data_IF_716104920158
#
_entry.id   IF_716104920158
#
_cell.length_a   1.000
_cell.length_b   1.000
_cell.length_c   1.000
_cell.angle_alpha   90.00
_cell.angle_beta   90.00
_cell.angle_gamma   90.00
#
_symmetry.space_group_name_H-M   'P 1'
#
loop_
_entity.id
_entity.type
_entity.pdbx_description
1 polymer ?
#
# COMPACT_ATOMS: atom_id res chain seq x y z
N UNK A 1 -6.04 -44.08 32.63
CA UNK A 1 -5.89 -42.65 33.75
C UNK A 1 -4.39 -41.62 32.56
N UNK A 2 -3.18 -42.68 32.62
CA UNK A 2 -1.86 -41.71 32.79
C UNK A 2 -1.67 -41.72 31.02
N UNK A 3 -1.81 -43.00 29.88
CA UNK A 3 -1.97 -42.81 28.81
C UNK A 3 -2.71 -41.23 28.10
N UNK A 4 -3.61 -41.07 28.43
CA UNK A 4 -4.50 -40.26 27.60
C UNK A 4 -3.93 -39.02 28.23
N UNK A 5 -3.63 -38.45 29.17
CA UNK A 5 -2.90 -37.28 29.79
C UNK A 5 -1.86 -37.38 28.80
N UNK A 6 -0.75 -38.18 29.25
CA UNK A 6 0.64 -37.96 27.59
C UNK A 6 0.24 -37.24 26.43
N UNK A 7 -0.74 -38.34 26.03
CA UNK A 7 -1.45 -37.81 24.64
C UNK A 7 -1.47 -36.44 24.44
N UNK A 8 -2.84 -35.77 25.37
CA UNK A 8 -3.13 -34.61 25.70
C UNK A 8 -1.80 -33.93 26.04
N UNK A 9 -1.47 -34.10 26.34
CA UNK A 9 0.57 -32.92 26.82
C UNK A 9 1.33 -32.93 24.64
N UNK A 10 1.12 -34.37 24.39
CA UNK A 10 1.95 -34.43 23.25
C UNK A 10 1.23 -33.46 21.94
N UNK A 11 -0.17 -33.21 22.18
CA UNK A 11 -0.72 -32.38 21.16
C UNK A 11 -0.31 -31.07 21.45
N UNK A 12 -1.30 -30.61 23.32
CA UNK A 12 -0.51 -29.18 23.04
C UNK A 12 0.86 -28.60 22.78
N UNK A 13 1.67 -29.64 23.07
CA UNK A 13 2.70 -29.09 22.79
C UNK A 13 3.50 -28.79 21.14
N UNK A 14 2.86 -30.19 20.75
CA UNK A 14 2.81 -30.03 19.12
C UNK A 14 1.55 -28.72 18.59
N UNK A 15 0.96 -28.40 19.14
CA UNK A 15 -0.15 -27.18 18.46
C UNK A 15 0.73 -25.81 19.02
N UNK A 16 1.31 -25.74 20.10
CA UNK A 16 1.92 -24.54 20.51
C UNK A 16 3.10 -24.68 19.46
N UNK A 17 3.73 -25.53 19.10
CA UNK A 17 5.36 -25.39 18.04
C UNK A 17 4.96 -25.11 17.06
N UNK A 18 3.71 -25.56 16.67
CA UNK A 18 3.10 -24.97 14.76
C UNK A 18 2.34 -23.36 15.18
N UNK A 19 1.75 -22.96 16.32
CA UNK A 19 1.01 -21.72 15.79
C UNK A 19 2.21 -20.89 16.09
N UNK A 20 3.56 -21.16 17.02
CA UNK A 20 4.85 -20.20 16.78
C UNK A 20 5.14 -19.72 15.64
N UNK A 21 5.00 -21.08 14.47
CA UNK A 21 5.99 -20.69 13.66
C UNK A 21 5.13 -21.21 12.28
N UNK A 22 4.29 -20.79 12.03
CA UNK A 22 3.14 -20.61 10.70
C UNK A 22 2.28 -19.72 10.48
N UNK A 23 2.14 -18.38 11.58
CA UNK A 23 0.94 -17.31 11.39
C UNK A 23 1.53 -16.41 10.69
N UNK A 24 3.00 -16.17 10.59
CA UNK A 24 3.49 -14.92 10.10
C UNK A 24 3.74 -14.80 8.53
N UNK A 25 2.94 -16.11 8.07
CA UNK A 25 3.32 -16.14 6.67
C UNK A 25 2.71 -16.79 5.48
N UNK A 26 1.09 -16.52 6.73
CA UNK A 26 0.03 -17.00 5.37
C UNK A 26 -0.48 -15.52 4.96
N UNK A 27 -1.14 -15.34 3.73
CA UNK A 27 -2.10 -14.60 2.89
C UNK A 27 -3.14 -14.76 2.95
N UNK A 28 -3.67 -13.97 3.69
CA UNK A 28 -5.26 -14.09 3.64
C UNK A 28 -5.96 -12.89 2.52
N UNK A 29 -7.03 -13.72 2.21
CA UNK A 29 -7.67 -13.17 0.85
C UNK A 29 -8.92 -12.04 1.81
N UNK A 30 -8.99 -11.10 1.34
CA UNK A 30 -10.65 -10.52 2.28
C UNK A 30 -10.74 -9.98 1.18
N UNK A 31 -12.87 -10.84 0.98
CA UNK A 31 -13.40 -10.92 0.35
C UNK A 31 -14.19 -9.60 -0.44
N UNK A 32 -13.71 -8.75 -0.07
CA UNK A 32 -15.37 -7.45 -0.18
C UNK A 32 -14.47 -5.98 -0.06
N UNK A 33 -14.52 -5.21 -0.76
CA UNK A 33 -14.27 -3.69 -0.27
C UNK A 33 -14.51 -3.49 1.08
N UNK A 34 -15.73 -4.04 1.92
CA UNK A 34 -16.22 -3.19 3.02
C UNK A 34 -15.37 -3.91 4.17
N UNK A 35 -15.13 -5.11 3.71
CA UNK A 35 -14.41 -5.91 4.91
C UNK A 35 -12.92 -5.02 4.35
N UNK A 36 -12.10 -5.08 3.56
CA UNK A 36 -11.26 -4.17 3.22
C UNK A 36 -10.73 -3.03 4.26
N UNK A 37 -11.96 -2.30 3.66
CA UNK A 37 -12.43 -0.61 4.54
C UNK A 37 -12.18 -1.19 5.67
N UNK A 38 -13.10 -2.17 6.56
CA UNK A 38 -13.12 -2.32 8.13
C UNK A 38 -11.82 -2.78 8.71
N UNK A 39 -11.34 -3.72 7.78
CA UNK A 39 -9.77 -3.94 8.14
C UNK A 39 -8.44 -2.77 7.86
N UNK A 40 -8.71 -2.44 7.07
CA UNK A 40 -8.07 -0.63 7.45
C UNK A 40 -8.06 0.10 8.40
N UNK A 41 -9.47 0.54 8.50
CA UNK A 41 -9.78 0.90 10.15
C UNK A 41 -9.34 0.40 11.19
N UNK A 42 -9.37 -0.76 11.36
CA UNK A 42 -8.45 -1.75 12.38
C UNK A 42 -7.05 -1.67 12.47
N UNK A 43 -6.88 -1.41 11.46
CA UNK A 43 -5.22 -1.44 11.46
C UNK A 43 -4.54 -0.15 11.95
N UNK A 44 -5.37 0.91 11.29
CA UNK A 44 -4.86 2.31 11.43
C UNK A 44 -5.13 2.93 13.21
N UNK A 45 -5.86 1.96 13.84
CA UNK A 45 -6.75 2.27 15.05
C UNK A 45 -5.07 1.62 16.08
N UNK A 46 -4.45 0.70 15.37
CA UNK A 46 -3.60 -0.06 16.32
C UNK A 46 -2.20 0.17 15.54
N UNK A 47 -1.93 1.28 14.89
CA UNK A 47 -0.92 1.72 13.90
C UNK A 47 0.09 2.70 15.11
N UNK A 48 1.44 2.31 15.95
CA UNK A 48 2.18 3.11 16.91
C UNK A 48 3.50 3.52 16.32
N UNK A 49 3.62 3.05 14.95
CA UNK A 49 5.15 3.41 14.79
C UNK A 49 5.43 3.79 13.10
N UNK A 50 5.24 3.26 12.38
CA UNK A 50 4.85 4.01 11.36
C UNK A 50 4.03 3.20 10.10
N UNK A 51 3.35 4.61 9.59
CA UNK A 51 2.62 3.98 8.27
C UNK A 51 3.20 4.21 6.86
N UNK A 52 3.13 3.53 5.75
CA UNK A 52 2.99 3.88 4.59
C UNK A 52 2.04 3.30 3.80
N UNK A 53 1.06 4.51 2.75
CA UNK A 53 -0.07 4.02 2.48
C UNK A 53 -0.17 4.77 0.96
N UNK A 54 -0.64 4.03 -0.07
CA UNK A 54 -1.02 4.48 -1.41
C UNK A 54 -2.36 3.68 -1.32
N UNK A 55 -3.27 4.70 -1.68
CA UNK A 55 -5.13 4.80 -1.50
C UNK A 55 -5.45 6.02 -2.35
N UNK A 56 -6.61 5.61 -2.93
CA UNK A 56 -7.64 6.27 -3.58
C UNK A 56 -8.35 7.63 -2.68
N UNK A 57 -8.58 8.69 -2.72
CA UNK A 57 -9.42 9.79 -2.08
C UNK A 57 -10.46 9.09 -1.98
N UNK A 58 -11.41 8.46 -2.64
CA UNK A 58 -12.96 8.08 -2.58
C UNK A 58 -13.25 6.72 -2.40
N UNK A 59 -11.86 6.34 -1.91
CA UNK A 59 -11.99 4.98 -0.70
C UNK A 59 -11.58 5.45 0.67
N UNK A 60 -11.28 6.33 0.75
CA UNK A 60 -11.15 7.11 2.56
C UNK A 60 -12.30 7.16 3.08
N UNK A 61 -12.97 6.69 3.28
CA UNK A 61 -14.17 6.81 4.55
C UNK A 61 -14.05 8.18 5.68
N UNK A 62 -14.56 7.95 6.60
CA UNK A 62 -14.78 9.37 7.70
C UNK A 62 -14.12 8.54 8.54
N UNK A 63 -13.96 7.17 8.95
CA UNK A 63 -13.51 7.11 9.67
C UNK A 63 -12.13 6.62 9.93
N UNK A 64 -11.26 6.10 8.82
CA UNK A 64 -9.80 6.09 7.82
C UNK A 64 -9.78 7.48 8.35
N UNK A 65 -10.53 8.47 7.47
CA UNK A 65 -9.85 9.88 7.73
C UNK A 65 -9.54 10.49 8.73
N UNK A 66 -9.94 9.72 10.13
CA UNK A 66 -10.09 10.42 11.51
C UNK A 66 -8.75 9.59 12.11
N UNK A 67 -8.82 8.35 11.90
CA UNK A 67 -7.26 7.64 11.62
C UNK A 67 -5.88 8.58 11.53
N UNK A 68 -6.40 8.54 9.82
CA UNK A 68 -4.99 9.17 9.12
C UNK A 68 -4.71 10.94 9.86
N UNK A 69 -5.88 11.15 10.17
CA UNK A 69 -5.50 12.75 10.53
C UNK A 69 -4.86 12.73 12.36
N UNK A 70 -5.33 11.80 13.10
CA UNK A 70 -4.66 11.71 13.90
C UNK A 70 -3.16 10.81 14.24
N UNK A 71 -2.74 10.18 13.33
CA UNK A 71 -1.54 9.14 13.33
C UNK A 71 -0.52 10.04 12.39
N UNK A 72 -1.25 11.04 11.35
CA UNK A 72 -0.41 12.29 10.83
C UNK A 72 0.41 13.01 12.12
N UNK A 73 -0.02 13.17 13.16
CA UNK A 73 0.35 13.79 14.43
C UNK A 73 1.16 13.80 15.47
N UNK A 74 1.44 12.14 15.23
CA UNK A 74 2.02 10.67 16.43
C UNK A 74 3.13 10.20 15.56
N UNK A 75 3.11 10.34 14.42
CA UNK A 75 3.95 9.36 14.21
C UNK A 75 5.09 10.40 13.20
N UNK A 76 6.23 9.66 13.59
CA UNK A 76 7.56 10.60 12.86
C UNK A 76 7.55 9.69 11.41
N UNK A 77 7.40 8.67 11.03
CA UNK A 77 7.60 7.79 9.83
C UNK A 77 5.93 7.75 9.39
N UNK A 78 5.54 8.51 8.67
CA UNK A 78 3.86 8.55 7.87
C UNK A 78 4.18 9.33 6.63
N UNK A 79 3.79 8.66 5.38
CA UNK A 79 3.87 8.45 4.06
C UNK A 79 2.79 8.40 3.65
N UNK A 80 1.42 8.96 2.89
CA UNK A 80 0.44 9.10 2.07
C UNK A 80 0.57 9.25 0.37
N UNK A 81 0.58 8.43 -0.55
CA UNK A 81 0.65 8.37 -1.34
C UNK A 81 -0.86 8.27 -2.02
N UNK A 82 -1.40 9.89 -2.45
CA UNK A 82 -2.82 9.86 -2.59
C UNK A 82 -3.11 10.55 -4.10
N UNK A 83 -3.93 9.00 -4.90
CA UNK A 83 -4.56 9.06 -5.86
C UNK A 83 -6.25 9.65 -6.35
N UNK A 84 -6.82 10.14 -7.12
CA UNK A 84 -7.96 11.04 -6.86
C UNK A 84 -8.49 10.86 -8.63
N UNK A 85 -9.53 10.67 -8.95
CA UNK A 85 -10.50 10.59 -10.21
C UNK A 85 -10.17 12.17 -10.56
N UNK A 86 -10.41 13.25 -8.98
CA UNK A 86 -10.58 14.26 -9.71
C UNK A 86 -9.57 15.15 -9.70
N UNK A 87 -8.45 14.92 -9.67
CA UNK A 87 -7.25 15.38 -9.42
C UNK A 87 -7.76 16.26 -7.77
N UNK A 88 -8.07 16.41 -6.55
CA UNK A 88 -8.26 16.36 -5.65
C UNK A 88 -7.28 16.13 -4.16
N UNK A 89 -6.55 17.06 -4.24
CA UNK A 89 -5.41 15.51 -3.12
C UNK A 89 -5.42 16.51 -1.85
N UNK A 90 -6.69 17.34 -1.51
CA UNK A 90 -6.64 18.04 -0.68
C UNK A 90 -6.95 17.15 0.86
N UNK A 91 -6.06 16.51 1.64
CA UNK A 91 -6.21 16.53 2.97
C UNK A 91 -5.83 17.39 4.00
N UNK A 92 -6.56 17.24 5.28
CA UNK A 92 -6.36 17.75 6.74
C UNK A 92 -5.12 17.53 7.28
N UNK A 93 -4.33 16.49 6.83
CA UNK A 93 -2.87 16.72 6.98
C UNK A 93 -1.86 16.56 6.45
N UNK A 94 -0.74 16.60 6.74
CA UNK A 94 0.48 16.17 5.34
C UNK A 94 1.51 15.02 5.59
N UNK A 95 1.97 15.81 4.65
CA UNK A 95 2.73 14.74 4.13
C UNK A 95 2.11 13.29 2.64
N UNK A 96 1.44 13.85 2.39
CA UNK A 96 0.56 13.78 1.12
C UNK A 96 1.11 14.09 -0.21
N UNK A 97 1.39 13.02 -0.72
CA UNK A 97 1.99 12.87 -2.53
C UNK A 97 0.80 12.75 -3.27
N UNK A 98 0.67 13.95 -4.13
CA UNK A 98 -0.38 13.56 -5.47
C UNK A 98 0.24 12.37 -6.51
N UNK A 99 -0.41 11.36 -6.57
CA UNK A 99 0.07 10.79 -7.52
C UNK A 99 -0.05 10.89 -8.75
N UNK A 100 -0.04 11.72 -9.77
CA UNK A 100 0.17 12.30 -11.33
C UNK A 100 -0.54 11.61 -12.58
N UNK A 101 -0.31 10.00 -12.20
CA UNK A 101 -0.52 9.06 -13.52
C UNK A 101 -2.11 8.55 -12.97
N UNK A 102 -2.89 8.73 -12.44
CA UNK A 102 -3.97 8.05 -11.98
C UNK A 102 -4.46 7.19 -13.48
N UNK A 103 -5.10 7.69 -14.40
CA UNK A 103 -5.20 7.25 -15.57
C UNK A 103 -5.05 5.94 -16.28
N UNK A 104 -3.93 6.19 -16.12
CA UNK A 104 -2.54 5.12 -16.73
C UNK A 104 -2.85 3.76 -15.98
N UNK A 105 -2.46 4.46 -15.04
CA UNK A 105 -2.44 3.50 -13.74
C UNK A 105 -4.03 2.25 -13.66
N UNK A 106 -5.23 2.73 -13.70
CA UNK A 106 -6.18 2.26 -14.00
C UNK A 106 -6.14 1.36 -14.63
N UNK A 107 -5.58 1.84 -15.91
CA UNK A 107 -5.76 1.15 -16.98
C UNK A 107 -4.91 -0.25 -16.75
N UNK A 108 -4.02 0.08 -16.15
CA UNK A 108 -2.42 -1.02 -15.96
C UNK A 108 -3.18 -2.20 -14.62
N UNK A 109 -3.97 -1.79 -14.09
CA UNK A 109 -4.37 -2.32 -12.86
C UNK A 109 -5.69 -3.05 -12.39
N UNK A 110 -6.26 -2.57 -13.85
CA UNK A 110 -8.07 -2.83 -13.68
C UNK A 110 -8.74 -2.34 -12.72
N UNK A 111 -8.04 -1.66 -12.32
CA UNK A 111 -9.26 -1.07 -10.96
C UNK A 111 -8.50 0.28 -10.02
N UNK A 112 -8.80 0.36 -9.52
CA UNK A 112 -8.30 1.26 -7.53
C UNK A 112 -7.53 0.20 -7.12
N UNK A 113 -6.72 0.32 -6.53
CA UNK A 113 -5.85 -0.05 -5.25
C UNK A 113 -5.46 0.37 -4.16
N UNK A 114 -5.22 -0.68 -2.93
CA UNK A 114 -5.24 -0.14 -1.98
C UNK A 114 -3.48 -0.88 -1.70
N UNK A 115 -2.57 -0.21 -0.78
CA UNK A 115 -1.29 -0.13 -0.13
C UNK A 115 -0.73 0.05 1.00
N UNK A 116 -1.43 -1.04 2.44
CA UNK A 116 -0.84 -0.13 3.23
C UNK A 116 -0.42 -0.75 4.02
N UNK A 117 1.03 -0.60 4.64
CA UNK A 117 2.00 -1.06 5.30
C UNK A 117 1.97 -0.37 7.03
N UNK A 118 1.62 -1.12 7.93
CA UNK A 118 1.28 -0.82 8.93
C UNK A 118 2.85 -1.13 9.96
N UNK A 119 3.46 -0.06 11.04
CA UNK A 119 4.75 -0.56 11.24
C UNK A 119 5.87 -1.20 11.25
N UNK A 120 5.98 -1.76 9.54
CA UNK A 120 6.83 -2.33 9.08
C UNK A 120 6.77 -3.80 9.51
N UNK A 121 5.18 -4.22 9.88
CA UNK A 121 5.51 -5.40 10.52
C UNK A 121 4.05 -6.58 9.59
N UNK A 122 2.63 -5.72 9.36
CA UNK A 122 1.67 -6.34 8.40
C UNK A 122 1.43 -5.45 6.78
N UNK A 123 0.85 -5.84 6.35
CA UNK A 123 0.61 -4.89 4.71
C UNK A 123 -1.17 -5.50 4.72
N UNK A 124 -1.85 -4.64 4.25
CA UNK A 124 -3.01 -4.97 3.21
C UNK A 124 -2.55 -4.21 2.25
N UNK A 125 -3.04 -4.79 1.03
CA UNK A 125 -2.74 -4.85 -0.89
C UNK A 125 -3.20 -5.33 -1.60
N UNK A 126 -3.88 -5.05 -2.34
CA UNK A 126 -4.53 -5.11 -3.44
C UNK A 126 -5.16 -4.41 -4.27
N UNK A 127 -6.54 -4.61 -4.93
CA UNK A 127 -7.30 -3.92 -5.82
C UNK A 127 -9.07 -3.75 -5.85
N UNK A 128 -9.21 -3.22 -6.42
CA UNK A 128 -10.85 -2.71 -6.09
C UNK A 128 -11.26 -2.59 -7.61
N UNK A 129 -11.27 -3.79 -8.41
CA UNK A 129 -11.48 -4.12 -10.12
C UNK A 129 -12.98 -4.12 -10.32
N UNK A 130 -13.53 -4.04 -11.22
CA UNK A 130 -14.83 -4.36 -12.13
C UNK A 130 -15.22 -6.07 -12.20
N UNK A 131 -14.19 -6.56 -11.82
CA UNK A 131 -14.32 -8.03 -11.94
C UNK A 131 -14.19 -8.62 -10.61
N UNK A 132 -13.85 -7.68 -9.53
CA UNK A 132 -13.65 -8.49 -8.19
C UNK A 132 -12.77 -7.32 -7.67
N UNK A 133 -13.10 -7.67 -6.05
CA UNK A 133 -12.05 -7.06 -5.43
C UNK A 133 -10.89 -8.11 -4.83
N UNK A 134 -9.54 -8.19 -5.33
CA UNK A 134 -8.35 -8.75 -4.95
C UNK A 134 -7.71 -7.85 -3.76
N UNK A 135 -8.18 -8.73 -3.06
CA UNK A 135 -7.39 -7.63 -1.57
C UNK A 135 -6.89 -9.14 -0.96
N UNK A 136 -5.47 -8.62 -0.15
CA UNK A 136 -4.71 -9.37 0.37
C UNK A 136 -4.40 -8.66 2.19
N UNK A 137 -4.26 -9.56 3.10
CA UNK A 137 -3.71 -9.46 4.42
C UNK A 137 -2.41 -9.98 4.56
N UNK A 138 -1.36 -9.63 5.07
CA UNK A 138 -0.45 -11.09 5.38
C UNK A 138 0.62 -10.31 6.31
N UNK A 139 1.22 -10.93 7.07
CA UNK A 139 2.48 -10.34 7.54
C UNK A 139 3.94 -10.82 7.16
N UNK A 140 3.96 -11.57 6.04
CA UNK A 140 5.14 -11.80 5.61
C UNK A 140 6.18 -10.96 5.25
N UNK A 141 7.23 -11.15 6.01
CA UNK A 141 8.16 -10.40 6.15
C UNK A 141 8.73 -9.69 4.63
N UNK A 142 8.86 -10.57 3.88
CA UNK A 142 9.16 -10.21 2.79
C UNK A 142 8.69 -9.67 1.84
N UNK A 143 6.88 -9.47 2.19
CA UNK A 143 5.78 -9.21 1.16
C UNK A 143 5.86 -7.89 2.07
N UNK A 144 5.68 -7.48 3.08
CA UNK A 144 6.04 -6.23 3.99
C UNK A 144 6.85 -5.65 3.48
N UNK A 145 8.03 -5.90 3.22
CA UNK A 145 9.27 -5.39 3.14
C UNK A 145 8.83 -4.93 1.88
N UNK A 146 8.82 -5.53 0.60
CA UNK A 146 8.46 -5.21 -0.47
C UNK A 146 7.45 -3.88 -1.13
N UNK A 147 6.43 -4.30 0.04
CA UNK A 147 5.43 -3.40 0.18
C UNK A 147 5.83 -1.89 0.84
N UNK A 148 6.34 -1.89 1.64
CA UNK A 148 6.81 -0.68 2.15
C UNK A 148 7.83 0.05 1.31
N UNK A 149 8.80 -0.78 0.17
CA UNK A 149 9.79 0.11 -0.76
C UNK A 149 9.41 0.71 -1.74
N UNK A 150 8.01 0.07 -2.02
CA UNK A 150 7.03 0.28 -3.38
C UNK A 150 6.39 1.33 -3.01
N UNK A 151 5.74 1.93 -1.76
CA UNK A 151 5.73 3.47 -1.44
C UNK A 151 6.48 4.27 -1.76
N UNK A 152 7.47 4.05 -0.13
CA UNK A 152 9.02 4.99 -0.23
C UNK A 152 9.38 5.37 -1.97
N UNK A 153 9.44 4.43 -2.18
CA UNK A 153 9.86 4.94 -3.99
C UNK A 153 8.77 5.73 -4.81
N UNK A 154 7.74 5.66 -4.42
CA UNK A 154 6.85 6.55 -5.47
C UNK A 154 7.35 7.88 -4.21
N UNK A 155 6.92 8.02 -3.25
CA UNK A 155 7.40 9.16 -2.28
C UNK A 155 8.45 10.15 -2.84
N UNK A 156 9.79 9.30 -3.51
CA UNK A 156 10.81 10.21 -3.70
C UNK A 156 10.84 10.30 -4.73
N UNK A 157 10.31 9.63 -5.95
CA UNK A 157 10.13 10.26 -7.56
C UNK A 157 9.11 11.40 -7.85
N UNK A 158 8.08 11.65 -6.76
CA UNK A 158 7.12 12.43 -6.83
C UNK A 158 7.64 13.39 -5.99
N UNK A 159 8.40 13.10 -4.79
CA UNK A 159 9.35 15.05 -4.59
C UNK A 159 9.99 15.30 -5.17
N UNK A 160 11.06 14.41 -5.66
CA UNK A 160 11.88 14.69 -6.72
C UNK A 160 11.69 15.62 -8.26
N UNK A 161 9.97 15.40 -8.62
CA UNK A 161 9.62 15.76 -9.81
C UNK A 161 8.93 17.17 -9.14
N UNK A 162 8.23 16.93 -7.83
CA UNK A 162 7.61 17.94 -7.49
C UNK A 162 8.97 19.74 -7.46
N UNK A 163 10.38 19.36 -7.18
CA UNK A 163 11.38 19.81 -7.13
C UNK A 163 11.62 20.48 -8.47
N UNK A 164 11.65 19.36 -9.61
CA UNK A 164 12.08 19.54 -10.77
C UNK A 164 10.80 20.09 -12.17
N UNK A 165 10.42 20.73 -11.49
CA UNK A 165 8.34 20.96 -12.13
C UNK A 165 8.39 21.25 -13.39
N UNK A 166 9.25 22.24 -13.62
CA UNK A 166 9.19 23.00 -14.94
C UNK A 166 10.23 22.45 -15.87
N UNK A 167 11.39 21.64 -15.90
CA UNK A 167 12.22 20.89 -16.74
C UNK A 167 11.47 19.15 -16.64
N UNK A 168 11.05 19.05 -15.63
CA UNK A 168 10.05 17.65 -15.92
C UNK A 168 8.95 17.52 -17.07
N UNK A 169 8.19 18.46 -16.54
CA UNK A 169 7.20 18.69 -17.56
C UNK A 169 7.25 19.10 -19.04
N UNK A 170 8.41 19.53 -19.26
CA UNK A 170 9.20 19.87 -20.43
C UNK A 170 9.47 18.59 -21.38
N UNK A 171 9.76 17.47 -20.37
CA UNK A 171 10.65 16.59 -21.08
C UNK A 171 9.70 15.36 -21.21
N UNK A 172 8.86 15.41 -20.02
CA UNK A 172 8.37 13.90 -19.68
C UNK A 172 6.65 14.34 -20.16
N UNK A 173 6.16 15.63 -20.53
CA UNK A 173 4.95 16.21 -20.39
C UNK A 173 4.15 16.81 -19.41
N UNK A 174 2.87 17.63 -19.27
CA UNK A 174 2.23 18.30 -18.00
C UNK A 174 2.49 17.47 -17.13
N UNK A 175 1.72 16.11 -17.30
CA UNK A 175 1.38 15.41 -16.12
C UNK A 175 2.49 14.08 -15.84
N UNK A 176 3.39 14.47 -16.38
CA UNK A 176 5.03 13.71 -16.87
C UNK A 176 4.75 12.26 -17.08
N UNK A 177 3.49 12.26 -18.14
CA UNK A 177 3.44 10.74 -18.92
C UNK A 177 4.37 10.04 -19.47
N UNK A 178 5.34 10.82 -20.14
CA UNK A 178 6.82 10.03 -20.72
C UNK A 178 7.64 9.20 -20.14
N UNK A 179 7.40 9.80 -18.51
CA UNK A 179 8.74 8.38 -17.45
C UNK A 179 7.57 7.29 -17.46
N UNK A 180 6.62 6.87 -18.42
CA UNK A 180 6.28 5.53 -18.59
C UNK A 180 6.66 5.31 -20.10
N UNK A 181 7.47 5.76 -20.48
CA UNK A 181 8.03 5.13 -21.94
C UNK A 181 9.00 4.17 -21.92
N UNK A 182 9.37 3.47 -20.72
CA UNK A 182 10.23 2.64 -20.28
C UNK A 182 10.51 1.33 -21.63
N UNK A 183 9.58 1.24 -21.36
CA UNK A 183 9.86 -0.01 -23.02
C UNK A 183 10.40 0.44 -24.40
N UNK A 184 10.00 2.06 -24.39
CA UNK A 184 10.29 2.65 -25.98
C UNK A 184 11.90 3.27 -25.70
N UNK A 185 12.38 3.99 -24.53
CA UNK A 185 13.29 4.76 -24.42
C UNK A 185 14.69 3.68 -24.36
N UNK A 186 15.64 4.15 -24.70
CA UNK A 186 17.18 4.12 -24.57
C UNK A 186 17.27 5.00 -23.33
N UNK A 187 18.47 4.55 -22.65
CA UNK A 187 19.49 5.39 -21.59
C UNK A 187 19.16 6.58 -21.78
N UNK A 188 19.21 7.10 -23.26
CA UNK A 188 19.16 8.77 -23.66
C UNK A 188 17.73 9.57 -23.66
N UNK A 189 17.10 8.57 -23.76
CA UNK A 189 15.88 9.05 -24.04
C UNK A 189 15.42 9.15 -25.80
N UNK A 190 15.86 8.45 -26.38
CA UNK A 190 15.86 8.18 -27.94
C UNK A 190 14.87 6.87 -27.85
N UNK A 191 13.79 6.71 -28.78
CA UNK A 191 12.94 5.92 -29.20
C UNK A 191 14.49 4.52 -29.34
N UNK A 192 14.19 3.44 -28.96
CA UNK A 192 14.90 2.34 -29.17
C UNK A 192 14.82 1.56 -30.89
N UNK A 193 13.75 1.94 -31.57
CA UNK A 193 13.79 1.91 -32.45
C UNK A 193 14.15 2.88 -33.95
N UNK A 194 14.60 3.87 -33.67
CA UNK A 194 15.66 5.35 -34.04
C UNK A 194 16.74 4.88 -34.48
#
# INVERSE_FOLDING_TARGET
>A
GHQASAQLARIKTRLANVETKQDGELIYSIPNRKQTQDKLSDLLAHCEKSLYLQIWKEDISSDILGELTRLSKILDHFVVILFSNRHDYHMPFTRVYPHWFERDKLLDFGGRWVNAVIDGAEVLYGTFGDEGDDVIYTRNHSFVFIAQEYVIHDAYDLRTLETLDAAAKKAFGPDLEGVRDIYMMDRKGKNAHD
#
